data_IF_367011212159
#
_entry.id   IF_367011212159
#
_cell.length_a   1.000
_cell.length_b   1.000
_cell.length_c   1.000
_cell.angle_alpha   90.00
_cell.angle_beta   90.00
_cell.angle_gamma   90.00
#
_symmetry.space_group_name_H-M   'P 1'
#
loop_
_entity.id
_entity.type
_entity.pdbx_description
1 polymer ?
#
# COMPACT_ATOMS: atom_id res chain seq x y z
N UNK A 1 16.92 11.55 -12.34
CA UNK A 1 16.80 10.39 -12.58
C UNK A 1 16.95 9.49 -11.29
N UNK A 2 15.77 9.05 -10.88
CA UNK A 2 15.21 8.12 -9.74
C UNK A 2 15.41 6.74 -9.79
N UNK A 3 16.06 5.62 -9.62
CA UNK A 3 15.36 4.19 -10.16
C UNK A 3 14.28 4.28 -9.11
N UNK A 4 13.51 3.34 -8.94
CA UNK A 4 12.59 3.12 -8.31
C UNK A 4 12.29 0.86 -8.51
N UNK A 5 12.19 0.60 -7.76
CA UNK A 5 11.99 -0.83 -7.42
C UNK A 5 10.40 -1.50 -6.94
N UNK A 6 9.67 -1.77 -7.72
CA UNK A 6 8.42 -2.66 -7.17
C UNK A 6 8.32 -4.02 -7.11
N UNK A 7 8.26 -4.33 -5.56
CA UNK A 7 8.29 -5.52 -5.31
C UNK A 7 7.02 -6.49 -5.91
N UNK A 8 6.95 -7.49 -6.52
CA UNK A 8 5.79 -8.54 -6.80
C UNK A 8 6.19 -9.87 -6.73
N UNK A 9 6.38 -10.06 -4.50
CA UNK A 9 6.54 -11.52 -4.64
C UNK A 9 5.78 -11.89 -3.45
N UNK A 10 5.18 -13.06 -2.96
CA UNK A 10 4.36 -13.71 -2.27
C UNK A 10 5.17 -13.17 -0.47
N UNK A 11 4.14 -12.73 0.25
CA UNK A 11 4.98 -12.81 2.07
C UNK A 11 5.11 -14.33 2.76
N UNK A 12 5.30 -14.37 3.89
CA UNK A 12 5.21 -15.63 4.46
C UNK A 12 3.98 -15.32 5.16
N UNK A 13 2.75 -16.08 4.33
CA UNK A 13 1.69 -15.70 4.98
C UNK A 13 0.91 -16.10 6.42
N UNK A 14 0.55 -15.00 7.16
CA UNK A 14 0.34 -14.95 8.73
C UNK A 14 1.77 -15.56 9.21
N UNK A 15 3.28 -14.91 9.17
CA UNK A 15 3.90 -15.32 9.76
C UNK A 15 4.70 -13.25 9.50
N UNK A 16 4.99 -12.51 10.64
CA UNK A 16 5.28 -11.78 10.40
C UNK A 16 6.50 -11.33 10.54
N UNK A 17 7.26 -12.20 11.03
CA UNK A 17 9.15 -12.04 11.37
C UNK A 17 9.24 -12.62 10.28
N UNK A 18 9.15 -13.44 9.28
CA UNK A 18 9.96 -13.85 8.26
C UNK A 18 9.09 -13.77 6.98
N UNK A 19 8.28 -13.03 7.38
CA UNK A 19 7.51 -11.70 6.29
C UNK A 19 8.39 -10.66 5.88
N UNK A 20 8.97 -9.89 7.35
CA UNK A 20 9.95 -8.91 7.85
C UNK A 20 11.04 -9.50 7.10
N UNK A 21 11.70 -10.54 7.53
CA UNK A 21 13.06 -11.17 7.02
C UNK A 21 13.32 -10.75 5.71
N UNK A 22 12.12 -11.90 4.73
CA UNK A 22 12.13 -11.63 3.42
C UNK A 22 12.01 -10.44 2.84
N UNK A 23 11.14 -9.66 3.56
CA UNK A 23 11.58 -7.74 2.93
C UNK A 23 12.49 -7.35 3.02
N UNK A 24 13.62 -7.52 4.48
CA UNK A 24 15.05 -7.19 4.13
C UNK A 24 15.70 -7.44 3.11
N UNK A 25 15.50 -8.92 2.74
CA UNK A 25 16.38 -9.28 1.83
C UNK A 25 15.93 -8.99 0.53
N UNK A 26 14.78 -8.77 0.34
CA UNK A 26 14.28 -8.07 -1.20
C UNK A 26 14.92 -6.57 -0.85
N UNK A 27 14.82 -5.64 0.08
CA UNK A 27 15.98 -4.08 0.01
C UNK A 27 17.06 -4.51 -0.05
N UNK A 28 17.81 -5.85 0.20
CA UNK A 28 19.10 -6.11 0.08
C UNK A 28 19.20 -6.07 -1.72
N UNK A 29 18.60 -6.61 -1.84
CA UNK A 29 18.49 -6.93 -3.58
C UNK A 29 18.19 -5.64 -4.41
N UNK A 30 17.26 -5.29 -4.10
CA UNK A 30 17.20 -4.20 -4.47
C UNK A 30 18.09 -2.81 -4.87
N UNK A 31 18.79 -2.56 -3.46
CA UNK A 31 19.62 -1.47 -3.34
C UNK A 31 20.90 -2.19 -4.30
N UNK A 32 21.24 -3.44 -4.84
CA UNK A 32 22.34 -4.07 -5.33
C UNK A 32 22.34 -3.67 -6.70
N UNK A 33 20.39 -3.85 -7.42
CA UNK A 33 20.77 -3.01 -8.87
C UNK A 33 20.41 -1.66 -8.67
N UNK A 34 20.75 -0.60 -7.66
CA UNK A 34 21.05 0.37 -7.40
C UNK A 34 19.59 1.36 -7.59
N UNK A 35 18.32 0.52 -6.78
CA UNK A 35 17.16 1.36 -6.54
C UNK A 35 17.73 2.15 -5.42
N UNK A 36 16.68 3.60 -5.81
CA UNK A 36 16.69 4.61 -4.39
C UNK A 36 15.31 4.36 -3.71
N UNK A 37 14.58 3.89 -4.19
CA UNK A 37 13.05 3.44 -3.14
C UNK A 37 12.55 1.99 -3.89
N UNK A 38 11.77 1.55 -2.90
CA UNK A 38 11.43 -0.14 -3.15
C UNK A 38 9.51 0.17 -2.66
N UNK A 39 9.35 0.15 -3.24
CA UNK A 39 7.18 -0.98 -3.14
C UNK A 39 7.24 -1.95 -2.49
N UNK A 40 6.51 -2.44 -2.00
CA UNK A 40 5.73 -3.49 -1.82
C UNK A 40 4.54 -3.24 -1.90
N UNK A 41 3.70 -4.44 -1.55
CA UNK A 41 2.36 -4.74 -1.71
C UNK A 41 1.19 -4.35 -1.32
N UNK A 42 0.03 -3.86 -1.39
CA UNK A 42 -0.70 -4.10 -0.28
C UNK A 42 -0.95 -4.98 0.84
N UNK A 43 -0.83 -4.88 2.32
CA UNK A 43 -0.60 -6.04 3.33
C UNK A 43 0.21 -6.74 3.21
N UNK A 44 1.34 -6.23 2.40
CA UNK A 44 3.06 -7.42 2.57
C UNK A 44 3.18 -7.95 3.64
N UNK A 45 2.52 -7.45 4.95
CA UNK A 45 3.92 -7.96 5.90
C UNK A 45 2.25 -8.40 7.19
N UNK A 46 1.58 -9.27 7.27
CA UNK A 46 2.22 -10.58 6.68
C UNK A 46 1.60 -11.55 5.56
N UNK A 47 0.74 -10.51 4.90
CA UNK A 47 -0.02 -10.98 3.96
C UNK A 47 -1.72 -10.40 3.78
N UNK A 48 -2.07 -10.36 2.32
CA UNK A 48 -3.51 -9.80 2.21
C UNK A 48 -4.47 -11.07 2.83
N UNK A 49 -5.66 -10.74 3.60
CA UNK A 49 -6.02 -11.65 3.82
C UNK A 49 -6.75 -12.28 2.89
N UNK A 50 -6.91 -13.10 1.98
CA UNK A 50 -7.48 -13.22 0.98
C UNK A 50 -8.68 -14.38 1.03
N UNK A 51 -8.67 -14.81 2.05
CA UNK A 51 -9.82 -15.59 2.67
C UNK A 51 -11.17 -14.66 2.93
N UNK A 52 -11.45 -13.71 2.98
CA UNK A 52 -12.43 -12.79 3.02
C UNK A 52 -12.90 -12.77 1.84
N UNK A 53 -12.76 -13.06 0.57
CA UNK A 53 -13.63 -13.20 -0.44
C UNK A 53 -14.10 -14.62 -0.54
N UNK A 54 -13.85 -15.64 0.51
CA UNK A 54 -14.42 -17.02 0.41
C UNK A 54 -15.37 -17.20 1.79
N UNK A 55 -15.19 -16.82 2.58
CA UNK A 55 -15.65 -16.67 3.67
C UNK A 55 -17.45 -16.18 3.67
N UNK A 56 -18.19 -16.79 4.27
CA UNK A 56 -19.39 -16.48 4.38
C UNK A 56 -20.12 -15.54 5.52
N UNK A 57 -20.14 -14.20 5.89
CA UNK A 57 -20.73 -13.34 6.65
C UNK A 57 -21.67 -13.88 7.63
N UNK A 58 -21.63 -14.13 9.23
CA UNK A 58 -22.56 -14.92 9.70
C UNK A 58 -22.55 -16.36 9.73
N UNK A 59 -22.15 -17.19 8.69
CA UNK A 59 -21.76 -18.13 8.46
C UNK A 59 -20.62 -19.18 8.51
N UNK A 60 -19.82 -18.29 8.46
CA UNK A 60 -18.48 -18.79 8.80
C UNK A 60 -17.43 -18.81 9.94
N UNK A 61 -18.25 -18.12 10.69
CA UNK A 61 -18.02 -17.46 12.49
C UNK A 61 -16.83 -17.91 13.33
N UNK A 62 -17.02 -19.34 13.56
CA UNK A 62 -15.65 -19.83 14.17
C UNK A 62 -14.32 -19.99 13.26
N UNK A 63 -14.33 -19.79 12.07
CA UNK A 63 -13.23 -20.13 10.99
C UNK A 63 -12.71 -18.39 11.24
N UNK A 64 -13.65 -17.62 10.94
CA UNK A 64 -13.34 -16.17 11.20
C UNK A 64 -12.79 -15.67 12.41
N UNK A 65 -12.97 -15.63 13.84
CA UNK A 65 -12.26 -15.80 14.77
C UNK A 65 -10.86 -16.38 14.92
N UNK A 66 -10.76 -17.68 14.20
CA UNK A 66 -9.28 -18.93 14.04
C UNK A 66 -8.32 -17.91 13.53
N UNK A 67 -9.02 -17.25 12.48
CA UNK A 67 -8.02 -16.63 11.35
C UNK A 67 -7.75 -15.16 11.99
N UNK A 68 -8.83 -14.40 12.45
CA UNK A 68 -8.98 -13.50 12.90
C UNK A 68 -7.47 -13.22 14.36
N UNK A 69 -7.58 -14.44 15.50
CA UNK A 69 -6.68 -14.58 16.10
C UNK A 69 -5.38 -14.51 15.34
N UNK A 70 -5.19 -14.92 14.70
CA UNK A 70 -3.80 -15.57 14.01
C UNK A 70 -3.15 -14.28 13.54
N UNK A 71 -4.01 -13.49 13.10
CA UNK A 71 -3.86 -12.14 12.04
C UNK A 71 -3.04 -11.11 12.98
N UNK A 72 -4.59 -11.16 14.19
CA UNK A 72 -3.72 -10.72 15.11
C UNK A 72 -2.57 -10.59 16.15
N UNK A 73 -2.14 -11.63 15.91
CA UNK A 73 -1.03 -11.66 16.85
C UNK A 73 0.23 -11.58 15.46
N UNK A 74 0.02 -11.60 14.38
CA UNK A 74 1.11 -11.27 13.37
C UNK A 74 1.06 -9.80 12.90
N UNK A 75 0.29 -8.70 13.35
CA UNK A 75 0.28 -7.57 12.89
C UNK A 75 1.38 -7.28 13.16
N UNK A 76 1.41 -5.88 13.24
CA UNK A 76 2.52 -4.91 13.04
C UNK A 76 2.24 -3.64 14.32
N UNK A 77 2.43 -3.60 15.15
CA UNK A 77 2.36 -2.73 16.23
C UNK A 77 3.12 -2.20 16.39
N UNK A 78 3.05 -0.62 15.32
CA UNK A 78 4.23 0.36 15.15
C UNK A 78 4.54 1.44 16.21
N UNK A 79 4.35 1.17 17.32
CA UNK A 79 5.12 1.82 18.73
C UNK A 79 5.97 0.51 19.59
N UNK A 80 6.02 -0.73 18.33
CA UNK A 80 6.76 -1.49 19.30
C UNK A 80 8.45 -1.28 18.48
N UNK A 81 9.54 -2.10 18.39
CA UNK A 81 10.14 -2.56 17.92
C UNK A 81 10.13 -3.59 16.61
N UNK A 82 9.07 -3.78 16.17
CA UNK A 82 8.47 -5.01 15.01
C UNK A 82 9.21 -4.39 13.57
N UNK A 83 9.08 -3.38 13.47
CA UNK A 83 9.81 -3.01 12.40
C UNK A 83 11.18 -2.31 12.31
N UNK A 84 11.83 -2.41 13.64
CA UNK A 84 13.37 -2.35 13.21
C UNK A 84 14.05 -2.89 12.12
N UNK A 85 14.14 -4.14 12.13
CA UNK A 85 14.57 -4.87 10.93
C UNK A 85 14.50 -3.75 9.63
N UNK A 86 13.00 -3.16 8.86
CA UNK A 86 12.99 -2.40 8.25
C UNK A 86 14.06 -0.94 7.94
N UNK A 87 13.77 -0.28 9.43
CA UNK A 87 14.36 1.00 9.34
C UNK A 87 15.86 0.66 9.22
N UNK A 88 16.57 -0.62 9.61
CA UNK A 88 17.95 -0.43 10.08
C UNK A 88 18.24 -0.71 8.22
N UNK A 89 17.27 -1.63 7.44
CA UNK A 89 17.59 -1.64 6.03
C UNK A 89 17.77 -0.36 5.40
N UNK A 90 16.31 0.18 5.45
CA UNK A 90 16.28 1.72 4.80
C UNK A 90 17.28 2.44 4.86
N UNK A 91 17.93 2.64 6.27
CA UNK A 91 18.97 3.23 6.72
C UNK A 91 20.25 3.02 5.80
N UNK A 92 20.51 1.54 5.99
CA UNK A 92 22.03 1.21 5.95
C UNK A 92 21.98 1.20 3.86
N UNK A 93 21.03 1.24 3.46
CA UNK A 93 20.66 1.34 1.72
C UNK A 93 20.18 2.80 1.56
N UNK A 94 20.27 3.65 2.37
CA UNK A 94 19.91 4.83 2.13
C UNK A 94 18.53 4.82 0.99
N UNK A 95 18.09 4.26 1.19
CA UNK A 95 16.57 3.53 0.51
C UNK A 95 15.39 4.57 1.29
N UNK A 96 14.31 5.42 0.37
CA UNK A 96 12.87 5.39 0.45
C UNK A 96 11.72 3.79 0.38
N UNK A 97 11.44 3.36 1.45
CA UNK A 97 10.85 1.83 1.47
C UNK A 97 9.41 2.49 1.78
N UNK A 98 8.21 1.65 1.08
CA UNK A 98 6.85 2.06 0.90
C UNK A 98 6.14 0.39 1.22
N UNK A 99 6.18 0.23 2.56
CA UNK A 99 5.37 -1.20 2.89
C UNK A 99 3.97 -1.26 3.14
N UNK A 100 3.41 -1.81 2.43
CA UNK A 100 1.70 -2.27 3.13
C UNK A 100 1.74 -3.24 4.21
N UNK A 101 1.04 -2.77 5.17
CA UNK A 101 1.19 -4.20 6.43
C UNK A 101 -0.29 -4.16 6.94
N UNK A 102 -0.52 -5.08 7.68
CA UNK A 102 -1.62 -4.98 8.97
C UNK A 102 -0.96 -4.88 10.38
N UNK A 103 -1.68 -3.49 10.46
CA UNK A 103 -1.37 -2.96 11.59
C UNK A 103 -2.41 -2.99 12.50
N UNK A 104 -1.89 -3.37 13.57
CA UNK A 104 -2.46 -3.56 15.04
C UNK A 104 -2.57 -2.09 16.00
N UNK A 105 -3.70 -1.57 16.61
CA UNK A 105 -3.76 -0.58 17.00
C UNK A 105 -3.04 -0.65 18.41
N UNK A 106 -1.75 -0.17 19.11
CA UNK A 106 -1.42 0.06 20.21
C UNK A 106 -2.91 1.30 21.00
N UNK A 107 -3.40 2.14 20.85
CA UNK A 107 -3.65 3.22 21.70
C UNK A 107 -4.62 3.07 22.28
N UNK A 108 -6.02 1.95 21.97
CA UNK A 108 -6.78 1.78 22.27
C UNK A 108 -7.23 0.02 22.58
N UNK A 109 -8.03 0.10 22.27
CA UNK A 109 -8.53 -1.61 22.60
C UNK A 109 -7.62 -2.74 22.52
N UNK A 110 -6.36 -2.37 21.24
CA UNK A 110 -5.41 -3.31 20.87
C UNK A 110 -6.05 -4.27 20.37
N UNK A 111 -6.95 -4.61 19.95
CA UNK A 111 -7.46 -5.50 18.69
C UNK A 111 -8.01 -4.78 17.57
N UNK A 112 -8.25 -3.75 17.45
CA UNK A 112 -8.83 -3.79 16.15
C UNK A 112 -7.69 -3.38 15.12
N UNK A 113 -7.39 -4.13 14.12
CA UNK A 113 -6.50 -4.44 12.54
C UNK A 113 -6.87 -3.28 11.80
N UNK A 114 -5.89 -2.56 11.41
CA UNK A 114 -5.88 -1.35 10.05
C UNK A 114 -5.18 -1.92 8.75
N UNK A 115 -5.13 -1.28 7.41
CA UNK A 115 -4.45 -1.81 6.21
C UNK A 115 -3.87 -0.40 6.22
N UNK A 116 -2.61 -0.65 6.57
CA UNK A 116 -1.42 0.25 6.70
C UNK A 116 -0.45 0.21 5.60
N UNK A 117 0.01 1.51 5.05
CA UNK A 117 0.84 1.28 4.46
C UNK A 117 2.01 2.60 5.27
N UNK A 118 3.48 2.11 5.40
CA UNK A 118 4.23 3.18 5.95
C UNK A 118 5.47 3.54 4.44
N UNK A 119 5.36 4.53 4.94
CA UNK A 119 6.56 5.87 4.23
C UNK A 119 7.78 6.13 5.57
N UNK A 120 8.83 4.98 4.88
CA UNK A 120 9.88 4.84 5.31
C UNK A 120 11.20 5.63 4.90
N UNK A 121 12.13 6.24 5.29
CA UNK A 121 13.02 8.03 4.74
C UNK A 121 14.46 7.39 4.98
N UNK A 122 15.34 7.48 4.10
CA UNK A 122 16.51 7.01 3.36
C UNK A 122 17.33 7.19 5.30
N UNK A 123 17.34 7.84 6.01
CA UNK A 123 17.27 7.39 7.34
C UNK A 123 17.05 6.69 8.41
N UNK A 124 16.40 5.67 7.90
CA UNK A 124 15.55 4.98 8.78
C UNK A 124 13.86 5.37 9.66
N UNK A 125 13.74 7.00 9.01
CA UNK A 125 12.93 7.39 9.86
C UNK A 125 10.97 7.19 9.06
N UNK A 126 10.37 6.73 10.12
CA UNK A 126 8.45 6.74 9.51
C UNK A 126 8.22 8.14 9.27
N UNK A 127 8.16 8.29 7.65
CA UNK A 127 7.75 9.92 7.27
C UNK A 127 6.61 10.12 7.11
N UNK A 128 5.88 8.92 7.01
CA UNK A 128 4.21 8.77 6.83
C UNK A 128 3.62 7.19 6.91
N UNK A 129 2.44 7.20 8.09
CA UNK A 129 1.78 6.18 8.22
C UNK A 129 0.17 6.48 7.60
N UNK A 130 0.02 5.78 6.51
CA UNK A 130 -1.63 6.04 5.78
C UNK A 130 -2.36 4.96 5.91
N UNK A 131 -3.40 4.76 7.11
CA UNK A 131 -4.29 4.10 7.22
C UNK A 131 -5.20 3.95 6.22
N UNK A 132 -5.73 2.93 5.65
CA UNK A 132 -6.61 3.08 4.43
C UNK A 132 -8.07 3.40 4.92
N UNK A 133 -8.77 4.64 4.48
CA UNK A 133 -9.83 5.42 5.07
C UNK A 133 -11.03 4.73 4.77
N UNK A 134 -11.31 3.68 3.84
CA UNK A 134 -12.33 2.73 4.17
C UNK A 134 -12.39 1.77 3.51
N UNK A 135 -12.24 0.27 4.07
CA UNK A 135 -12.36 -0.89 3.81
C UNK A 135 -13.18 -0.85 2.75
N UNK A 136 -12.85 -1.81 1.74
CA UNK A 136 -13.64 -2.49 1.05
C UNK A 136 -14.41 -3.35 1.29
N UNK A 137 -15.70 -3.48 0.88
CA UNK A 137 -16.94 -4.98 1.21
C UNK A 137 -16.56 -5.70 2.30
N UNK A 138 -15.65 -7.11 2.11
CA UNK A 138 -15.76 -8.22 3.11
C UNK A 138 -14.00 -7.72 4.01
N UNK A 139 -13.32 -6.51 3.64
CA UNK A 139 -12.76 -6.20 3.88
C UNK A 139 -12.69 -5.53 5.33
N UNK A 140 -14.37 -5.07 5.70
CA UNK A 140 -14.75 -4.80 6.93
C UNK A 140 -14.86 -5.46 7.96
N UNK A 141 -14.97 -7.05 7.49
CA UNK A 141 -15.28 -7.97 8.59
C UNK A 141 -13.65 -7.85 9.23
N UNK A 142 -12.58 -7.17 8.60
CA UNK A 142 -11.04 -7.26 9.34
C UNK A 142 -10.38 -6.15 9.66
N UNK A 143 -10.98 -5.12 9.51
CA UNK A 143 -10.13 -3.77 9.18
C UNK A 143 -10.90 -2.85 9.52
N UNK A 144 -10.69 -2.06 10.69
CA UNK A 144 -10.86 -0.64 10.60
C UNK A 144 -11.22 0.81 9.53
N UNK A 145 -11.59 1.61 10.08
CA UNK A 145 -11.09 2.88 8.65
C UNK A 145 -10.55 3.76 9.42
N UNK A 146 -9.52 3.97 8.51
CA UNK A 146 -8.71 5.27 8.94
C UNK A 146 -9.10 6.75 8.70
N UNK A 147 -8.59 7.45 9.33
CA UNK A 147 -8.21 8.86 9.36
C UNK A 147 -7.27 9.65 8.09
N UNK A 148 -7.86 11.08 8.12
CA UNK A 148 -6.91 11.70 7.33
C UNK A 148 -5.32 12.16 7.98
N UNK A 149 -5.09 11.30 8.61
CA UNK A 149 -3.89 11.90 9.46
C UNK A 149 -2.62 11.73 8.64
N UNK A 150 -2.68 10.18 7.82
CA UNK A 150 -2.10 9.83 6.79
C UNK A 150 -1.97 10.08 5.46
N UNK A 151 -3.37 10.74 5.43
CA UNK A 151 -3.62 11.71 4.01
C UNK A 151 -2.60 12.32 3.29
N UNK A 152 -1.74 12.47 3.33
CA UNK A 152 -0.31 13.62 3.10
C UNK A 152 0.90 12.65 2.11
N UNK A 153 1.09 14.04 2.00
CA UNK A 153 2.56 14.15 0.62
C UNK A 153 3.83 14.41 1.34
N UNK A 154 4.67 13.36 1.14
CA UNK A 154 5.94 13.27 1.82
C UNK A 154 7.06 13.71 0.86
N UNK A 155 8.30 14.33 1.34
CA UNK A 155 9.23 15.04 0.52
C UNK A 155 10.34 13.93 0.77
N UNK A 156 10.63 12.96 -0.87
CA UNK A 156 11.77 12.19 -0.36
C UNK A 156 12.75 12.83 -1.30
N UNK A 157 14.53 12.05 -1.26
CA UNK A 157 15.31 11.88 -2.37
C UNK A 157 14.92 12.03 -3.61
N UNK A 158 13.68 10.58 -4.12
CA UNK A 158 13.21 10.13 -5.69
C UNK A 158 12.07 11.57 -6.08
N UNK A 159 11.30 12.28 -5.13
CA UNK A 159 10.38 13.10 -5.29
C UNK A 159 9.34 13.04 -4.55
N UNK A 160 8.32 13.95 -4.40
CA UNK A 160 6.82 13.96 -3.40
C UNK A 160 6.02 12.97 -3.48
N UNK A 161 6.05 12.25 -2.61
CA UNK A 161 5.24 10.63 -2.34
C UNK A 161 3.96 10.84 -1.57
N UNK A 162 3.04 10.43 -2.50
CA UNK A 162 1.73 10.28 -1.83
C UNK A 162 1.07 8.73 -1.98
N UNK A 163 0.01 7.94 -1.27
CA UNK A 163 -0.15 7.06 -1.56
C UNK A 163 -1.78 6.74 -0.98
N UNK A 164 -2.21 6.17 -2.07
CA UNK A 164 -3.72 5.34 -1.84
C UNK A 164 -3.79 3.96 -1.86
N UNK A 165 -4.70 3.74 -0.65
CA UNK A 165 -4.49 1.68 -0.94
C UNK A 165 -6.08 1.29 -1.79
N UNK A 166 -5.42 0.72 -3.32
CA UNK A 166 -6.58 -0.02 -3.34
C UNK A 166 -8.01 0.61 -3.95
N UNK A 167 -9.39 0.34 -3.48
CA UNK A 167 -10.35 0.90 -4.04
C UNK A 167 -10.38 2.76 -3.66
N UNK A 168 -9.41 3.03 -3.04
CA UNK A 168 -9.39 4.61 -2.67
C UNK A 168 -8.92 5.16 -3.63
N UNK A 169 -8.39 4.78 -4.40
CA UNK A 169 -7.76 5.52 -5.64
C UNK A 169 -8.98 5.60 -6.70
N UNK A 170 -10.34 5.32 -6.22
CA UNK A 170 -11.36 5.44 -6.96
C UNK A 170 -11.62 6.96 -6.27
N UNK A 171 -11.65 6.97 -4.91
CA UNK A 171 -12.34 8.00 -4.59
C UNK A 171 -11.59 10.11 -5.34
N UNK A 172 -12.73 10.62 -5.72
CA UNK A 172 -11.83 11.63 -6.25
C UNK A 172 -11.33 12.35 -5.38
N UNK A 173 -12.25 12.84 -4.43
CA UNK A 173 -11.55 13.56 -2.99
C UNK A 173 -10.68 12.99 -2.32
N UNK A 174 -10.30 12.15 -2.33
CA UNK A 174 -9.01 11.64 -1.63
C UNK A 174 -7.93 11.67 -2.62
N UNK A 175 -8.15 11.38 -4.10
CA UNK A 175 -7.49 11.63 -4.58
C UNK A 175 -6.80 13.44 -4.99
N UNK A 176 -8.14 13.99 -4.86
CA UNK A 176 -7.87 15.43 -5.34
C UNK A 176 -7.13 16.01 -4.11
N UNK A 177 -7.19 15.78 -2.63
CA UNK A 177 -6.56 16.05 -1.78
C UNK A 177 -5.36 15.30 -1.48
N UNK A 178 -4.63 14.48 -2.50
CA UNK A 178 -2.89 14.17 -2.49
C UNK A 178 -2.50 15.79 -3.59
N UNK A 179 -3.01 15.58 -4.99
CA UNK A 179 -2.85 16.06 -5.97
C UNK A 179 -3.00 17.68 -5.54
N UNK A 180 -3.59 18.55 -4.37
CA UNK A 180 -3.38 19.36 -3.87
C UNK A 180 -2.15 20.00 -2.97
N UNK A 181 -1.88 18.98 -2.96
CA UNK A 181 -0.54 19.38 -1.87
C UNK A 181 0.87 18.79 -2.98
N UNK A 182 0.59 18.74 -4.26
CA UNK A 182 1.88 18.72 -5.09
C UNK A 182 2.52 17.70 -4.89
N UNK A 183 1.80 16.25 -5.13
CA UNK A 183 2.64 14.70 -5.37
C UNK A 183 3.38 14.97 -6.95
N UNK A 184 4.47 14.07 -6.70
CA UNK A 184 5.22 13.87 -7.81
C UNK A 184 5.15 12.38 -8.52
N UNK A 185 4.95 11.39 -7.43
CA UNK A 185 4.57 9.74 -7.09
C UNK A 185 3.57 9.57 -6.60
N UNK A 186 2.83 8.96 -7.12
CA UNK A 186 1.36 8.29 -6.43
C UNK A 186 1.61 6.93 -6.32
N UNK A 187 1.33 6.42 -5.33
CA UNK A 187 1.69 5.28 -4.99
C UNK A 187 0.57 4.42 -5.04
N UNK A 188 0.47 3.10 -5.70
CA UNK A 188 -1.40 2.20 -5.54
C UNK A 188 -0.72 0.78 -4.78
N UNK A 189 -0.57 0.79 -3.67
CA UNK A 189 -0.66 -0.68 -3.56
C UNK A 189 -2.16 -1.06 -3.81
N UNK A 190 -2.26 -2.81 -4.18
CA UNK A 190 -3.56 -2.91 -4.62
C UNK A 190 -3.83 -4.63 -4.58
N UNK A 191 -4.68 -5.55 -3.89
CA UNK A 191 -5.31 -6.27 -4.46
C UNK A 191 -6.25 -6.27 -5.56
N UNK A 192 -6.75 -5.23 -5.87
CA UNK A 192 -7.38 -5.05 -7.56
C UNK A 192 -6.36 -5.51 -8.43
N UNK A 193 -6.66 -6.32 -9.84
CA UNK A 193 -6.15 -6.55 -10.67
C UNK A 193 -6.90 -6.44 -11.95
N UNK A 194 -6.21 -6.64 -13.41
CA UNK A 194 -7.02 -6.67 -14.62
C UNK A 194 -6.52 -5.28 -15.03
N UNK A 195 -7.58 -5.41 -16.41
CA UNK A 195 -6.89 -4.26 -17.74
C UNK A 195 -8.18 -3.18 -16.33
N UNK A 196 -9.15 -3.40 -16.22
CA UNK A 196 -10.22 -2.30 -15.60
C UNK A 196 -9.39 -1.39 -14.59
N UNK A 197 -8.31 -2.03 -14.13
CA UNK A 197 -7.74 -1.51 -12.53
C UNK A 197 -6.31 -0.81 -13.17
N UNK A 198 -6.23 -1.44 -14.14
CA UNK A 198 -4.54 -0.61 -14.74
C UNK A 198 -5.32 0.26 -15.93
N UNK A 199 -6.23 0.71 -16.23
CA UNK A 199 -6.74 1.39 -17.00
C UNK A 199 -7.32 2.62 -16.44
N UNK A 200 -7.56 2.06 -14.99
CA UNK A 200 -7.96 3.42 -14.09
C UNK A 200 -6.30 3.93 -13.41
N UNK A 201 -5.11 2.92 -13.42
CA UNK A 201 -4.04 4.10 -12.67
C UNK A 201 -3.50 4.53 -14.00
N UNK A 202 -3.80 4.38 -15.04
CA UNK A 202 -3.23 5.06 -16.00
C UNK A 202 -4.08 6.37 -16.43
N UNK A 203 -5.59 6.57 -16.33
CA UNK A 203 -6.32 7.76 -16.12
C UNK A 203 -5.82 8.64 -15.21
N UNK A 204 -5.63 7.94 -13.65
CA UNK A 204 -4.99 8.64 -12.49
C UNK A 204 -3.91 9.48 -13.02
N UNK A 205 -2.76 9.23 -13.51
CA UNK A 205 -1.50 9.46 -14.16
C UNK A 205 -1.42 10.64 -14.92
N UNK A 206 -2.85 10.22 -15.89
CA UNK A 206 -2.59 11.99 -16.83
C UNK A 206 -3.72 12.97 -16.08
N UNK A 207 -4.43 12.66 -14.88
CA UNK A 207 -5.37 13.43 -14.11
C UNK A 207 -4.46 14.33 -13.32
N UNK A 208 -3.61 13.39 -12.77
CA UNK A 208 -2.65 14.01 -11.78
C UNK A 208 -1.63 15.07 -12.53
N UNK A 209 -0.95 14.55 -13.81
CA UNK A 209 0.10 14.46 -14.55
C UNK A 209 0.94 14.23 -13.19
N UNK A 210 1.43 12.90 -13.01
CA UNK A 210 2.40 12.31 -11.97
C UNK A 210 2.95 11.03 -12.33
N UNK A 211 3.53 10.65 -11.83
CA UNK A 211 4.27 8.97 -11.95
C UNK A 211 2.99 8.08 -11.39
N UNK A 212 2.76 6.93 -11.78
CA UNK A 212 1.95 5.91 -10.68
C UNK A 212 1.95 4.88 -10.77
N UNK A 213 3.11 4.52 -9.20
CA UNK A 213 3.85 2.85 -9.52
C UNK A 213 2.47 2.35 -8.25
N UNK A 214 1.53 1.37 -9.73
CA UNK A 214 0.87 0.16 -8.78
C UNK A 214 1.52 -1.14 -8.57
N UNK A 215 1.10 -1.47 -7.42
CA UNK A 215 2.30 -2.40 -6.62
C UNK A 215 0.73 -3.56 -6.28
N UNK A 216 0.97 -4.53 -7.42
CA UNK A 216 -0.06 -5.40 -7.29
C UNK A 216 0.10 -6.59 -6.48
N UNK A 217 -0.58 -7.59 -5.88
CA UNK A 217 -0.70 -8.31 -4.87
C UNK A 217 -0.49 -9.63 -5.51
N UNK A 218 0.58 -10.24 -4.91
CA UNK A 218 0.60 -11.84 -5.57
C UNK A 218 0.33 -12.96 -4.85
N UNK A 219 -0.41 -13.47 -5.30
CA UNK A 219 -0.71 -14.89 -3.61
C UNK A 219 -0.78 -15.81 -4.79
N UNK A 220 -0.25 -17.26 -4.18
CA UNK A 220 -0.94 -18.39 -4.86
C UNK A 220 -1.16 -19.30 -3.99
N UNK A 221 -2.12 -20.37 -4.02
CA UNK A 221 -2.39 -21.21 -3.13
C UNK A 221 -1.81 -21.80 -2.06
N UNK A 222 -0.55 -22.03 -3.19
CA UNK A 222 0.77 -23.29 -2.30
C UNK A 222 1.38 -22.21 -0.92
N UNK A 223 1.49 -20.81 -1.19
CA UNK A 223 1.54 -19.83 -0.46
C UNK A 223 0.91 -20.17 1.43
N UNK A 224 -0.28 -20.13 1.09
CA UNK A 224 -1.08 -20.24 2.24
C UNK A 224 -0.26 -21.45 3.10
N UNK A 225 -0.37 -21.44 4.73
CA UNK A 225 0.16 -22.11 5.45
C UNK A 225 -0.53 -23.82 5.82
N UNK A 226 0.20 -24.56 5.21
CA UNK A 226 -0.44 -25.70 5.81
C UNK A 226 -1.41 -26.38 6.69
N UNK A 227 -1.21 -25.66 7.81
CA UNK A 227 -1.72 -25.32 9.48
C UNK A 227 -3.16 -24.48 8.76
N UNK A 228 -3.32 -23.99 8.22
CA UNK A 228 -4.33 -23.18 7.78
C UNK A 228 -6.10 -23.25 7.89
N UNK A 229 -6.21 -22.57 9.04
CA UNK A 229 -7.96 -23.01 9.01
C UNK A 229 -8.92 -22.97 7.89
N UNK A 230 -9.50 -24.09 7.76
CA UNK A 230 -10.32 -24.53 6.50
C UNK A 230 -9.55 -24.70 5.00
N UNK A 231 -8.00 -24.74 5.29
CA UNK A 231 -7.40 -24.66 4.28
C UNK A 231 -7.42 -25.35 2.79
N UNK A 232 -8.14 -26.28 3.16
CA UNK A 232 -8.34 -27.51 1.89
C UNK A 232 -10.17 -27.45 1.58
N UNK A 233 -10.78 -26.36 2.08
CA UNK A 233 -12.08 -25.46 1.29
C UNK A 233 -11.64 -24.40 1.32
N UNK A 234 -11.04 -23.70 1.70
CA UNK A 234 -10.90 -21.90 0.97
C UNK A 234 -9.86 -22.07 -0.21
N UNK A 235 -8.82 -22.88 -0.55
CA UNK A 235 -7.93 -23.16 -1.53
C UNK A 235 -7.79 -24.89 -1.55
N UNK A 236 -8.51 -25.40 -2.60
CA UNK A 236 -9.31 -26.34 -2.91
C UNK A 236 -7.71 -26.88 -4.03
N UNK A 237 -7.30 -25.73 -5.09
CA UNK A 237 -6.14 -25.95 -5.86
C UNK A 237 -5.16 -25.42 -5.64
N UNK A 238 -4.44 -26.12 -5.22
CA UNK A 238 -2.67 -25.60 -4.99
C UNK A 238 -2.08 -24.87 -6.00
N UNK A 239 -2.53 -25.02 -7.53
CA UNK A 239 -1.62 -24.35 -8.67
C UNK A 239 -2.93 -22.98 -9.16
N UNK A 240 -3.62 -23.07 -7.89
CA UNK A 240 -4.18 -21.47 -7.91
C UNK A 240 -3.80 -20.19 -7.78
N UNK A 241 -3.82 -19.45 -8.96
CA UNK A 241 -3.13 -17.95 -8.49
C UNK A 241 -4.41 -17.14 -7.97
N UNK A 242 -4.07 -16.71 -6.61
CA UNK A 242 -5.51 -16.17 -6.21
C UNK A 242 -5.73 -15.20 -6.43
N UNK A 243 -4.19 -14.37 -6.49
CA UNK A 243 -4.45 -12.79 -7.49
C UNK A 243 -2.67 -13.18 -7.83
N UNK A 244 -2.79 -12.24 -9.39
CA UNK A 244 -2.09 -12.61 -10.57
C UNK A 244 -1.00 -11.54 -10.36
N UNK A 245 -0.95 -10.78 -9.47
CA UNK A 245 -0.02 -9.12 -9.29
C UNK A 245 -0.64 -7.68 -10.34
N UNK A 246 -0.11 -7.46 -11.13
CA UNK A 246 0.04 -6.48 -12.21
C UNK A 246 0.71 -5.19 -11.64
N UNK A 247 2.06 -5.71 -10.87
CA UNK A 247 2.71 -3.91 -10.88
C UNK A 247 3.43 -3.64 -12.01
N UNK A 248 2.94 -2.40 -11.78
CA UNK A 248 3.62 -1.64 -12.99
C UNK A 248 4.01 -0.06 -12.86
N UNK A 249 4.76 0.29 -13.81
CA UNK A 249 5.09 1.88 -13.39
C UNK A 249 4.13 2.66 -14.79
N UNK A 250 3.82 3.90 -14.53
CA UNK A 250 2.73 4.54 -15.78
C UNK A 250 3.56 6.14 -15.56
N UNK A 251 4.02 6.36 -16.52
CA UNK A 251 4.67 7.69 -16.94
C UNK A 251 3.40 8.90 -16.56
N UNK A 252 3.44 10.00 -15.98
CA UNK A 252 2.42 11.25 -16.09
C UNK A 252 1.37 11.40 -17.29
N UNK A 253 2.32 10.47 -18.34
CA UNK A 253 1.17 10.78 -19.67
C UNK A 253 -0.08 9.88 -19.73
N UNK A 254 0.23 8.65 -18.93
CA UNK A 254 -0.39 7.31 -18.64
C UNK A 254 -0.22 6.34 -19.74
N UNK A 255 0.92 6.48 -20.17
CA UNK A 255 2.20 5.42 -20.93
C UNK A 255 2.60 4.68 -19.84
N UNK A 256 2.18 3.01 -19.70
CA UNK A 256 2.70 2.25 -19.00
C UNK A 256 4.39 2.27 -19.42
N UNK A 257 5.65 2.44 -18.67
CA UNK A 257 6.71 1.99 -18.98
C UNK A 257 7.57 1.15 -18.48
N UNK A 258 6.71 0.31 -17.35
CA UNK A 258 7.28 -0.82 -16.75
C UNK A 258 6.25 -1.86 -16.69
N UNK A 259 6.26 -3.25 -16.85
CA UNK A 259 4.99 -4.37 -16.27
C UNK A 259 4.13 -4.35 -17.44
N UNK A 260 2.65 -5.00 -17.09
CA UNK A 260 2.09 -5.27 -15.87
C UNK A 260 2.69 -6.59 -15.55
N UNK A 261 3.08 -7.27 -14.48
CA UNK A 261 3.92 -8.20 -14.15
C UNK A 261 2.51 -9.10 -13.85
N UNK A 262 2.47 -10.26 -14.88
CA UNK A 262 1.11 -10.61 -14.35
C UNK A 262 1.68 -12.21 -14.12
N UNK A 263 1.16 -12.85 -12.85
CA UNK A 263 1.43 -14.23 -12.51
C UNK A 263 3.02 -14.77 -12.41
N UNK A 264 3.45 -13.74 -12.33
CA UNK A 264 4.80 -13.96 -12.29
C UNK A 264 5.63 -13.18 -11.13
N UNK A 265 6.37 -13.91 -10.11
CA UNK A 265 7.20 -12.70 -9.36
C UNK A 265 8.64 -12.55 -9.48
N UNK A 266 8.84 -11.24 -9.11
CA UNK A 266 9.95 -10.33 -9.17
C UNK A 266 10.42 -8.85 -8.69
N UNK A 267 10.78 -8.47 -9.24
CA UNK A 267 11.32 -7.07 -8.81
C UNK A 267 11.20 -6.05 -10.29
N UNK A 268 10.27 -5.54 -10.27
CA UNK A 268 10.08 -4.69 -11.55
C UNK A 268 10.78 -3.08 -10.92
N UNK A 269 12.10 -3.00 -11.97
CA UNK A 269 12.65 -1.57 -12.06
C UNK A 269 12.25 -0.82 -12.97
N UNK A 270 12.83 0.63 -12.85
CA UNK A 270 12.34 1.73 -14.07
C UNK A 270 12.78 3.32 -13.34
N UNK A 271 13.11 4.25 -14.30
CA UNK A 271 14.01 5.32 -13.89
C UNK A 271 12.93 6.08 -14.25
N UNK A 272 12.78 7.24 -13.04
CA UNK A 272 11.39 7.94 -13.14
C UNK A 272 12.54 9.23 -12.75
N UNK A 273 11.67 10.56 -13.86
CA UNK A 273 11.93 11.36 -13.80
C UNK A 273 11.46 12.73 -13.24
N UNK A 274 11.00 13.10 -12.08
CA UNK A 274 9.67 13.64 -11.71
C UNK A 274 9.76 14.97 -12.42
N UNK A 275 10.50 15.86 -13.33
CA UNK A 275 10.43 16.64 -14.04
C UNK A 275 9.57 16.37 -15.22
N UNK A 276 9.00 15.46 -15.59
CA UNK A 276 8.21 14.79 -16.44
C UNK A 276 6.55 15.21 -15.53
N UNK A 277 6.47 15.15 -14.09
CA UNK A 277 5.45 15.35 -13.94
C UNK A 277 4.87 17.01 -13.68
N UNK A 278 5.88 17.37 -13.56
CA UNK A 278 6.12 19.35 -13.39
C UNK A 278 5.57 19.59 -14.96
N UNK A 279 6.06 19.40 -15.53
CA UNK A 279 6.29 19.62 -16.85
C UNK A 279 4.40 19.24 -17.69
N UNK A 280 4.05 17.45 -17.82
CA UNK A 280 2.46 17.56 -17.25
C UNK A 280 1.76 17.99 -17.11
N UNK A 281 1.88 18.69 -16.17
CA UNK A 281 0.90 19.76 -15.38
C UNK A 281 0.88 20.99 -15.97
N UNK A 282 1.80 21.48 -16.70
CA UNK A 282 1.72 22.58 -18.08
C UNK A 282 0.34 22.41 -18.83
N UNK A 283 -0.21 21.28 -19.56
CA UNK A 283 -0.98 21.09 -20.06
C UNK A 283 -2.41 21.29 -19.19
N UNK A 284 -2.16 20.63 -18.01
CA UNK A 284 -3.51 20.02 -17.10
C UNK A 284 -2.87 20.13 -15.87
N UNK A 285 -3.57 21.10 -15.13
CA UNK A 285 -3.44 20.86 -13.56
C UNK A 285 -4.85 21.23 -13.32
N UNK A 286 -5.18 20.40 -12.57
CA UNK A 286 -6.90 19.65 -12.22
C UNK A 286 -6.82 20.66 -10.80
N UNK A 287 -5.60 20.70 -9.62
CA UNK A 287 -5.55 21.72 -8.82
C UNK A 287 -4.94 22.89 -8.89
N UNK A 288 -4.37 23.13 -9.98
CA UNK A 288 -3.87 24.51 -9.96
C UNK A 288 -4.74 25.24 -11.19
N UNK A 289 -4.29 25.38 -12.67
CA UNK A 289 -4.67 26.68 -13.48
C UNK A 289 -6.04 25.83 -14.00
N UNK A 290 -6.33 24.57 -14.16
CA UNK A 290 -8.24 24.06 -14.26
C UNK A 290 -9.19 24.59 -13.50
N UNK A 291 -8.20 24.55 -12.00
CA UNK A 291 -9.47 24.79 -10.78
C UNK A 291 -10.16 25.75 -10.97
N UNK A 292 -11.25 25.57 -9.96
CA UNK A 292 -12.30 26.65 -10.25
C UNK A 292 -12.73 27.34 -8.76
N UNK A 293 -12.20 27.68 -8.19
CA UNK A 293 -11.79 27.76 -6.59
C UNK A 293 -12.91 29.12 -5.94
N UNK A 294 -13.52 29.75 -7.38
CA UNK A 294 -14.47 30.58 -7.13
C UNK A 294 -15.92 30.19 -7.09
N UNK A 295 -16.04 28.57 -7.91
CA UNK A 295 -17.32 27.78 -7.50
C UNK A 295 -16.75 26.76 -6.69
N UNK A 296 -16.01 25.76 -6.81
CA UNK A 296 -15.64 24.84 -5.92
C UNK A 296 -14.71 24.73 -4.75
N UNK A 297 -15.15 24.22 -3.52
CA UNK A 297 -14.15 24.73 -2.64
C UNK A 297 -14.17 23.13 -2.01
N UNK A 298 -13.00 22.45 -1.85
CA UNK A 298 -13.02 20.95 -0.92
C UNK A 298 -12.23 21.81 0.50
N UNK A 299 -12.98 21.50 1.44
CA UNK A 299 -12.64 21.31 2.92
C UNK A 299 -12.08 19.91 3.76
N UNK A 300 -10.77 19.66 3.94
CA UNK A 300 -10.84 18.61 4.03
C UNK A 300 -10.20 18.42 5.73
N UNK A 301 -10.75 17.79 6.66
CA UNK A 301 -10.69 17.97 8.12
C UNK A 301 -9.90 16.67 8.28
N UNK A 302 -8.69 17.30 8.68
CA UNK A 302 -7.28 16.38 9.11
C UNK A 302 -6.83 16.15 10.37
N UNK A 303 -7.76 16.45 11.02
CA UNK A 303 -7.73 15.99 12.88
C UNK A 303 -7.53 14.24 12.94
N UNK A 304 -6.61 13.81 13.56
CA UNK A 304 -6.66 12.67 13.79
C UNK A 304 -8.33 12.55 15.37
N UNK A 305 -8.61 11.23 15.18
CA UNK A 305 -9.83 11.26 15.86
C UNK A 305 -9.59 9.56 16.87
N UNK A 306 -9.36 10.25 18.04
CA UNK A 306 -9.28 9.42 19.06
C UNK A 306 -10.62 8.93 19.90
N UNK A 307 -11.18 7.65 19.95
CA UNK A 307 -12.70 7.37 20.28
C UNK A 307 -13.08 8.40 22.32
N UNK A 308 -12.01 8.56 22.67
CA UNK A 308 -11.63 9.22 24.16
C UNK A 308 -10.90 9.91 23.93
N UNK A 309 -10.65 11.19 25.15
CA UNK A 309 -9.70 12.57 25.41
C UNK A 309 -9.58 12.30 26.82
N UNK A 310 -8.29 11.99 27.64
CA UNK A 310 -8.22 12.23 29.13
C UNK A 310 -7.98 13.37 29.18
N UNK A 311 -8.71 14.41 30.30
CA UNK A 311 -8.34 15.24 31.01
C UNK A 311 -7.01 14.90 31.91
N UNK A 312 -6.16 15.51 31.96
CA UNK A 312 -5.07 15.70 33.31
C UNK A 312 -6.03 16.30 34.06
N UNK A 313 -6.15 15.94 35.68
CA UNK A 313 -6.41 16.49 36.89
C UNK A 313 -5.35 16.48 37.41
#
# INVERSE_FOLDING_TARGET
MSKVAVVQKSPVVLNRDATIARAVDLLDQAASQGAEMVVFTEAFIPGYPAWIWRLRPGGDWGTTEALHKRLLENAVDLESNQLDPLYQAARKHQLTVVCGMHERDHGCSRATLYNTVATIGPDGLLMNRHRKLMPTNPERMVWGAGDASGLRVVDTPVGRIGTLICWESYMPLSRYSLYAQGIDIYIAPTYDSGEDWLGSMRHIAREAGCWVINSGTLLHASDMPDDLEARATLYPDADEWINGGDSAIIAPGGELVAGPLRNEEGILYAEIDIERAAMARRTLDVVGHYSRPDIFTLLVNANAYAPISFSEQ
#
